data_IF_512946638691
#
_entry.id   IF_512946638691
#
_cell.length_a   1.000
_cell.length_b   1.000
_cell.length_c   1.000
_cell.angle_alpha   90.00
_cell.angle_beta   90.00
_cell.angle_gamma   90.00
#
_symmetry.space_group_name_H-M   'P 1'
#
loop_
_entity.id
_entity.type
_entity.pdbx_description
1 polymer ?
#
# COMPACT_ATOMS: atom_id res chain seq x y z
N UNK A 1 -44.30 -6.78 -61.03
CA UNK A 1 -43.84 -7.09 -62.17
C UNK A 1 -42.95 -7.72 -60.61
N UNK A 2 -43.32 -9.68 -61.01
CA UNK A 2 -43.51 -10.61 -61.79
C UNK A 2 -41.63 -10.81 -60.99
N UNK A 3 -41.20 -12.20 -60.24
CA UNK A 3 -41.27 -13.57 -60.28
C UNK A 3 -40.32 -14.34 -59.52
N UNK A 4 -40.93 -14.76 -58.37
CA UNK A 4 -41.52 -16.41 -57.82
C UNK A 4 -40.19 -17.32 -58.49
N UNK A 5 -40.51 -18.48 -58.01
CA UNK A 5 -39.77 -19.79 -58.35
C UNK A 5 -38.99 -20.61 -57.30
N UNK A 6 -38.69 -21.04 -56.32
CA UNK A 6 -39.16 -22.52 -56.15
C UNK A 6 -37.96 -23.20 -56.65
N UNK A 7 -37.47 -24.48 -55.85
CA UNK A 7 -37.71 -26.07 -55.18
C UNK A 7 -36.81 -26.75 -54.86
N UNK A 8 -37.14 -27.03 -53.47
CA UNK A 8 -37.35 -28.40 -53.43
C UNK A 8 -35.84 -29.70 -54.04
N UNK A 9 -35.35 -30.40 -52.84
CA UNK A 9 -36.22 -31.78 -51.97
C UNK A 9 -34.82 -32.34 -51.58
N UNK A 10 -35.71 -33.01 -50.15
CA UNK A 10 -34.89 -34.46 -49.60
C UNK A 10 -34.60 -35.61 -50.37
N UNK A 11 -33.59 -36.06 -49.77
CA UNK A 11 -33.81 -37.85 -49.94
C UNK A 11 -33.12 -38.52 -49.18
N UNK A 12 -33.41 -39.29 -47.76
CA UNK A 12 -33.50 -40.24 -47.28
C UNK A 12 -32.37 -41.18 -46.92
N UNK A 13 -32.59 -41.88 -45.13
CA UNK A 13 -32.59 -43.03 -45.27
C UNK A 13 -30.95 -43.76 -45.13
N UNK A 14 -30.38 -44.69 -43.77
CA UNK A 14 -29.62 -45.99 -43.35
C UNK A 14 -28.98 -45.80 -42.08
N UNK A 15 -30.40 -45.81 -41.23
CA UNK A 15 -29.32 -46.85 -40.27
C UNK A 15 -29.86 -48.08 -40.04
N UNK A 16 -28.95 -48.79 -39.74
CA UNK A 16 -28.90 -49.94 -38.91
C UNK A 16 -27.54 -50.21 -38.16
N UNK A 17 -28.11 -50.94 -36.74
CA UNK A 17 -27.41 -51.76 -35.89
C UNK A 17 -27.09 -53.29 -36.23
N UNK A 18 -26.06 -53.61 -35.49
CA UNK A 18 -26.18 -55.01 -35.20
C UNK A 18 -24.63 -54.81 -34.44
N UNK A 19 -24.73 -56.04 -33.31
CA UNK A 19 -25.17 -56.38 -31.99
C UNK A 19 -23.40 -57.18 -31.39
N UNK A 20 -23.12 -57.07 -30.01
CA UNK A 20 -22.19 -57.32 -29.05
C UNK A 20 -20.76 -58.20 -29.15
N UNK A 21 -20.23 -57.40 -27.70
CA UNK A 21 -19.24 -57.91 -26.75
C UNK A 21 -18.57 -59.02 -26.87
N UNK A 22 -17.15 -58.81 -27.41
CA UNK A 22 -16.53 -59.75 -26.00
C UNK A 22 -15.23 -59.32 -25.49
N UNK A 23 -14.61 -59.64 -24.61
CA UNK A 23 -13.60 -58.94 -23.55
C UNK A 23 -12.36 -59.53 -23.65
N UNK A 24 -11.56 -57.95 -22.92
CA UNK A 24 -10.13 -58.59 -22.52
C UNK A 24 -9.11 -59.06 -23.19
N UNK A 25 -7.72 -58.26 -22.44
CA UNK A 25 -7.12 -57.41 -22.87
C UNK A 25 -5.33 -56.71 -23.28
N UNK A 26 -4.80 -56.29 -23.82
CA UNK A 26 -3.61 -55.82 -24.13
C UNK A 26 -2.26 -56.59 -24.77
N UNK A 27 -1.20 -56.14 -25.15
CA UNK A 27 -0.27 -54.88 -24.91
C UNK A 27 -0.53 -53.52 -25.31
N UNK A 28 0.44 -52.83 -24.77
CA UNK A 28 0.35 -51.24 -25.22
C UNK A 28 1.23 -50.71 -26.26
N UNK A 29 0.84 -50.41 -27.26
CA UNK A 29 2.10 -49.04 -28.08
C UNK A 29 1.71 -47.70 -27.27
N UNK A 30 2.58 -47.49 -26.89
CA UNK A 30 2.20 -45.87 -26.28
C UNK A 30 3.07 -44.87 -27.51
N UNK A 31 1.80 -44.54 -28.82
CA UNK A 31 2.04 -43.39 -29.24
C UNK A 31 2.66 -41.56 -28.78
N UNK A 32 4.05 -41.82 -28.39
CA UNK A 32 4.10 -41.08 -28.27
C UNK A 32 3.31 -39.05 -28.84
N UNK A 33 2.54 -38.66 -28.66
CA UNK A 33 2.06 -37.52 -29.27
C UNK A 33 3.25 -36.29 -29.06
N UNK A 34 4.06 -35.69 -30.82
CA UNK A 34 4.99 -35.18 -30.13
C UNK A 34 3.79 -33.91 -29.68
N UNK A 35 3.97 -33.51 -28.67
CA UNK A 35 3.69 -31.86 -27.96
C UNK A 35 3.71 -31.11 -29.30
N UNK A 36 2.70 -30.07 -29.72
CA UNK A 36 3.36 -29.29 -30.51
C UNK A 36 3.34 -28.12 -29.81
N UNK A 37 4.76 -27.10 -30.15
CA UNK A 37 5.39 -25.86 -29.53
C UNK A 37 4.35 -25.02 -29.44
N UNK A 38 3.95 -24.83 -28.15
CA UNK A 38 3.31 -24.03 -27.42
C UNK A 38 2.75 -22.43 -28.66
N UNK A 39 1.73 -22.37 -29.22
CA UNK A 39 1.48 -21.03 -29.64
C UNK A 39 1.33 -20.11 -28.21
N UNK A 40 2.37 -19.00 -28.84
CA UNK A 40 2.39 -17.58 -27.96
C UNK A 40 0.94 -17.46 -28.00
N UNK A 41 0.37 -16.95 -26.53
CA UNK A 41 -1.05 -16.87 -26.18
C UNK A 41 -1.40 -15.54 -26.74
N UNK A 42 -2.29 -15.74 -27.89
CA UNK A 42 -3.06 -14.60 -28.82
C UNK A 42 -3.43 -13.60 -28.13
N UNK A 43 -3.11 -12.45 -27.59
CA UNK A 43 -3.46 -10.71 -27.42
C UNK A 43 -4.03 -11.27 -25.81
N UNK A 44 -3.29 -10.50 -24.97
CA UNK A 44 -3.73 -10.19 -23.45
C UNK A 44 -4.75 -8.96 -24.21
N UNK A 45 -6.23 -9.39 -23.90
CA UNK A 45 -6.95 -8.38 -23.88
C UNK A 45 -7.13 -7.32 -23.33
N UNK A 46 -7.01 -5.84 -24.43
CA UNK A 46 -6.99 -4.85 -23.41
C UNK A 46 -7.68 -4.46 -22.35
N UNK A 47 -7.00 -4.41 -21.30
CA UNK A 47 -7.71 -3.79 -20.09
C UNK A 47 -8.84 -2.91 -20.26
N UNK A 48 -9.86 -2.91 -19.70
CA UNK A 48 -10.91 -1.94 -20.11
C UNK A 48 -10.15 -0.73 -19.52
N UNK A 49 -10.34 0.17 -19.74
CA UNK A 49 -10.04 1.83 -19.11
C UNK A 49 -10.84 1.74 -18.07
N UNK A 50 -10.24 1.59 -16.97
CA UNK A 50 -10.78 1.75 -15.51
C UNK A 50 -10.71 3.47 -14.86
N UNK A 51 -11.58 4.11 -15.50
CA UNK A 51 -11.86 5.29 -14.89
C UNK A 51 -11.25 5.11 -13.24
N UNK A 52 -10.42 5.32 -12.68
CA UNK A 52 -9.23 5.30 -11.85
C UNK A 52 -8.24 4.46 -12.28
N UNK A 53 -7.56 4.37 -13.17
CA UNK A 53 -6.16 3.57 -12.92
C UNK A 53 -4.96 4.65 -12.38
N UNK A 54 -4.12 3.22 -12.01
CA UNK A 54 -2.81 4.11 -11.26
C UNK A 54 -2.03 5.35 -12.16
N UNK A 55 -1.45 6.65 -10.94
CA UNK A 55 -1.10 6.99 -11.91
C UNK A 55 0.65 6.23 -12.94
N UNK A 56 -0.02 7.06 -13.96
CA UNK A 56 1.42 6.34 -14.86
C UNK A 56 3.04 6.89 -14.74
N UNK A 57 3.81 5.94 -14.67
CA UNK A 57 5.68 6.10 -14.18
C UNK A 57 5.73 7.22 -15.08
N UNK A 58 6.30 8.54 -14.38
CA UNK A 58 7.21 9.24 -15.45
C UNK A 58 8.01 8.65 -16.19
N UNK A 59 8.21 9.74 -17.12
CA UNK A 59 9.72 9.36 -18.19
C UNK A 59 10.84 9.92 -17.78
N UNK A 60 11.92 9.20 -18.09
CA UNK A 60 13.28 9.46 -17.75
C UNK A 60 13.82 10.57 -18.83
N UNK A 61 14.85 11.50 -18.09
CA UNK A 61 15.10 11.83 -19.27
C UNK A 61 15.78 11.57 -20.37
N UNK A 62 16.00 10.79 -20.69
CA UNK A 62 16.73 10.11 -22.11
C UNK A 62 15.27 9.78 -22.80
N UNK A 63 14.36 9.66 -21.89
CA UNK A 63 12.80 9.04 -22.98
C UNK A 63 12.32 10.54 -23.57
N UNK A 64 12.19 11.62 -22.29
CA UNK A 64 11.99 12.90 -22.73
C UNK A 64 12.60 13.97 -24.29
N UNK A 65 13.90 13.16 -24.40
CA UNK A 65 14.61 13.77 -25.29
C UNK A 65 13.83 12.79 -26.28
N UNK A 66 14.19 11.47 -26.35
CA UNK A 66 13.76 10.45 -27.20
C UNK A 66 12.59 10.64 -28.08
N UNK A 67 11.52 11.28 -27.50
CA UNK A 67 10.38 11.47 -27.50
C UNK A 67 10.24 13.13 -28.05
N UNK A 68 10.94 13.76 -27.83
CA UNK A 68 11.10 14.99 -28.65
C UNK A 68 11.73 15.04 -30.10
N UNK A 69 12.81 13.69 -29.90
CA UNK A 69 13.51 14.08 -31.55
C UNK A 69 12.39 13.19 -32.47
N UNK A 70 12.10 12.06 -31.96
CA UNK A 70 11.39 10.97 -32.61
C UNK A 70 10.08 12.10 -33.33
N UNK A 71 9.49 12.99 -32.71
CA UNK A 71 8.98 13.57 -33.41
C UNK A 71 9.13 14.57 -35.06
N UNK A 72 10.82 14.81 -34.81
CA UNK A 72 11.49 15.11 -36.06
C UNK A 72 11.74 13.96 -37.01
N UNK A 73 11.63 12.98 -37.02
CA UNK A 73 11.42 11.84 -37.94
C UNK A 73 9.75 11.09 -37.95
N UNK A 74 8.72 11.90 -37.87
CA UNK A 74 7.65 11.21 -38.17
C UNK A 74 7.43 11.01 -39.63
N UNK A 75 8.05 12.08 -40.16
CA UNK A 75 7.67 12.08 -41.72
C UNK A 75 8.73 11.69 -42.54
N UNK A 76 9.88 10.85 -41.94
CA UNK A 76 10.81 10.62 -42.78
C UNK A 76 10.13 8.99 -43.41
N UNK A 77 10.92 8.62 -44.54
CA UNK A 77 11.08 7.12 -45.05
C UNK A 77 11.87 6.05 -43.60
N UNK A 78 12.70 6.80 -43.03
CA UNK A 78 13.31 6.24 -42.33
C UNK A 78 12.69 4.94 -41.05
N UNK A 79 13.50 3.84 -40.97
CA UNK A 79 12.57 2.70 -40.22
C UNK A 79 13.18 2.71 -38.64
N UNK A 80 11.57 2.27 -37.85
CA UNK A 80 11.90 2.85 -36.54
C UNK A 80 13.40 2.35 -35.71
N UNK A 81 13.95 1.22 -35.93
CA UNK A 81 15.15 0.86 -35.56
C UNK A 81 16.23 1.86 -36.38
N UNK A 82 16.45 2.59 -37.12
CA UNK A 82 17.26 3.20 -37.70
C UNK A 82 17.32 4.38 -36.77
N UNK A 83 15.97 5.39 -36.72
CA UNK A 83 15.59 6.23 -35.79
C UNK A 83 16.20 6.50 -34.25
N UNK A 84 15.98 5.24 -33.68
CA UNK A 84 16.34 5.32 -32.53
C UNK A 84 17.56 4.99 -32.35
N UNK A 85 18.16 4.83 -33.34
CA UNK A 85 20.09 4.12 -33.08
C UNK A 85 20.86 5.53 -33.87
N UNK A 86 20.31 6.53 -34.46
CA UNK A 86 20.48 8.00 -34.44
C UNK A 86 20.05 8.92 -33.25
N UNK A 87 18.76 8.41 -32.83
CA UNK A 87 18.76 9.22 -31.29
C UNK A 87 19.34 8.69 -30.11
N UNK A 88 19.57 7.94 -30.25
CA UNK A 88 20.45 6.94 -29.31
C UNK A 88 21.87 7.38 -28.97
N UNK A 89 22.60 7.67 -30.46
CA UNK A 89 23.93 8.10 -30.20
C UNK A 89 24.16 9.59 -30.33
N UNK A 90 23.16 10.52 -30.39
CA UNK A 90 22.94 11.98 -30.32
C UNK A 90 22.82 11.77 -28.83
N UNK A 91 21.95 11.15 -27.99
CA UNK A 91 22.02 11.85 -26.58
C UNK A 91 23.20 11.21 -26.38
N UNK A 92 23.98 9.81 -26.49
CA UNK A 92 25.44 10.15 -25.57
C UNK A 92 26.46 10.76 -26.03
N UNK A 93 25.93 11.47 -27.26
CA UNK A 93 27.08 12.81 -27.60
C UNK A 93 26.88 14.20 -27.14
N UNK A 94 25.81 14.40 -26.49
CA UNK A 94 25.28 15.41 -25.71
C UNK A 94 25.75 15.58 -24.52
N UNK A 95 26.26 17.04 -24.18
CA UNK A 95 26.85 17.54 -23.52
C UNK A 95 26.28 17.41 -21.65
N UNK A 96 26.39 17.60 -20.68
CA UNK A 96 25.45 17.43 -19.80
C UNK A 96 25.02 18.80 -19.37
N UNK A 97 25.33 20.02 -20.06
CA UNK A 97 24.10 20.88 -20.23
C UNK A 97 23.43 20.79 -20.98
N UNK A 98 23.19 20.64 -21.97
CA UNK A 98 22.75 20.16 -22.87
C UNK A 98 21.52 19.34 -22.41
N UNK A 99 21.94 18.21 -21.86
CA UNK A 99 21.19 16.87 -21.14
C UNK A 99 20.25 17.74 -19.87
N UNK A 100 20.78 18.45 -19.00
CA UNK A 100 20.30 18.79 -18.06
C UNK A 100 18.68 19.92 -17.90
N UNK A 101 17.97 20.01 -19.18
CA UNK A 101 16.69 20.38 -18.96
C UNK A 101 16.02 19.22 -19.03
N UNK A 102 16.67 18.05 -19.91
CA UNK A 102 15.60 17.06 -19.77
C UNK A 102 15.68 16.08 -18.30
N UNK A 103 16.94 16.59 -17.48
CA UNK A 103 17.01 15.64 -16.18
C UNK A 103 16.26 16.45 -15.27
N UNK A 104 16.04 17.70 -15.96
CA UNK A 104 15.59 18.57 -14.30
C UNK A 104 14.00 18.47 -14.71
N UNK A 105 13.41 18.32 -15.67
CA UNK A 105 12.33 17.79 -16.49
C UNK A 105 11.61 16.58 -15.75
N UNK A 106 12.35 15.41 -15.70
CA UNK A 106 12.33 14.55 -15.46
C UNK A 106 12.11 14.59 -13.87
N UNK A 107 12.90 15.23 -13.51
CA UNK A 107 12.94 15.20 -12.31
C UNK A 107 11.83 15.80 -11.42
N UNK A 108 11.47 16.95 -11.52
CA UNK A 108 10.07 17.02 -11.56
C UNK A 108 8.50 16.35 -11.91
N UNK A 109 9.02 15.90 -13.27
CA UNK A 109 7.72 15.25 -13.21
C UNK A 109 7.60 14.07 -12.43
N UNK A 110 9.01 13.59 -11.69
CA UNK A 110 8.93 12.30 -10.85
C UNK A 110 8.28 12.91 -9.24
N UNK A 111 9.18 13.96 -9.33
CA UNK A 111 8.13 15.00 -7.81
C UNK A 111 6.60 14.72 -7.64
N UNK A 112 6.08 15.41 -9.12
CA UNK A 112 4.27 15.04 -9.28
C UNK A 112 4.25 14.15 -9.24
N UNK A 113 4.54 12.72 -9.92
CA UNK A 113 4.41 11.57 -9.87
C UNK A 113 4.26 10.90 -8.48
N UNK A 114 5.14 11.19 -7.63
CA UNK A 114 4.92 11.07 -6.23
C UNK A 114 4.02 11.33 -5.33
N UNK A 115 3.87 12.30 -5.56
CA UNK A 115 2.88 13.10 -5.08
C UNK A 115 1.61 12.49 -5.62
N UNK A 116 0.88 12.73 -6.77
CA UNK A 116 -0.34 11.55 -7.48
C UNK A 116 -0.33 10.02 -7.08
N UNK A 117 0.57 9.34 -6.61
CA UNK A 117 0.43 8.43 -6.20
C UNK A 117 0.36 8.35 -4.85
N UNK A 118 0.67 9.02 -4.11
CA UNK A 118 0.17 9.49 -2.66
C UNK A 118 -1.33 10.09 -2.73
N UNK A 119 -1.98 10.98 -3.56
CA UNK A 119 -3.27 10.93 -3.48
C UNK A 119 -4.14 9.67 -3.86
N UNK A 120 -3.52 9.10 -5.00
CA UNK A 120 -4.61 8.00 -5.68
C UNK A 120 -4.27 6.74 -4.29
N UNK A 121 -3.41 6.36 -3.51
CA UNK A 121 -3.41 5.92 -2.38
C UNK A 121 -4.26 5.81 -1.68
N UNK A 122 -4.93 7.28 -1.47
CA UNK A 122 -5.65 8.03 0.05
C UNK A 122 -7.32 7.72 -0.59
N UNK A 123 -7.20 8.09 -2.09
CA UNK A 123 -8.59 7.46 -2.54
C UNK A 123 -9.58 6.19 -2.68
N UNK A 124 -10.89 6.54 -2.94
CA UNK A 124 -11.60 5.03 -2.63
C UNK A 124 -11.43 4.48 -3.96
N UNK A 125 -10.62 5.26 -5.20
CA UNK A 125 -10.64 4.18 -6.13
C UNK A 125 -9.56 3.11 -5.66
N UNK A 126 -8.18 3.39 -5.03
CA UNK A 126 -7.41 2.50 -4.71
C UNK A 126 -7.92 1.32 -3.42
N UNK A 127 -9.17 1.69 -2.48
CA UNK A 127 -9.35 1.03 -1.75
C UNK A 127 -10.43 -0.25 -2.20
N UNK A 128 -11.05 -0.04 -3.62
CA UNK A 128 -11.56 -0.92 -4.30
C UNK A 128 -10.82 -1.64 -5.23
N UNK A 129 -9.78 -0.64 -5.61
CA UNK A 129 -9.09 -1.71 -6.14
C UNK A 129 -8.06 -2.94 -5.67
N UNK A 130 -7.93 -2.78 -4.09
CA UNK A 130 -7.23 -3.48 -3.29
C UNK A 130 -8.56 -4.75 -2.39
N UNK A 131 -9.82 -4.56 -2.56
CA UNK A 131 -10.68 -5.07 -2.09
C UNK A 131 -11.22 -5.98 -3.70
N UNK A 132 -11.04 -5.41 -5.13
CA UNK A 132 -11.21 -6.36 -5.87
C UNK A 132 -9.76 -7.70 -6.30
N UNK A 133 -8.33 -7.20 -5.61
CA UNK A 133 -7.40 -8.36 -5.44
C UNK A 133 -7.72 -9.21 -4.71
N UNK A 134 -8.07 -8.49 -3.39
CA UNK A 134 -8.32 -9.30 -2.35
C UNK A 134 -9.55 -10.85 -2.36
N UNK A 135 -10.23 -10.48 -3.24
CA UNK A 135 -11.84 -11.25 -3.77
C UNK A 135 -10.67 -11.98 -5.31
N UNK A 136 -9.96 -11.60 -5.79
CA UNK A 136 -9.26 -12.47 -6.59
C UNK A 136 -8.73 -13.56 -6.42
N UNK A 137 -7.65 -12.87 -5.23
CA UNK A 137 -6.76 -14.25 -4.19
C UNK A 137 -7.36 -14.90 -3.46
N UNK A 138 -8.58 -14.73 -3.09
CA UNK A 138 -9.53 -15.42 -2.22
C UNK A 138 -10.20 -16.77 -3.44
N UNK A 139 -10.51 -16.43 -4.13
CA UNK A 139 -11.10 -16.82 -5.54
C UNK A 139 -10.26 -17.91 -6.07
N UNK A 140 -8.48 -17.82 -5.83
CA UNK A 140 -7.95 -18.36 -6.73
C UNK A 140 -7.22 -19.61 -5.64
N UNK A 141 -7.71 -19.51 -4.17
CA UNK A 141 -7.81 -20.41 -3.44
C UNK A 141 -5.61 -20.18 -2.96
N UNK A 142 -5.37 -19.38 -3.37
CA UNK A 142 -3.90 -19.05 -3.14
C UNK A 142 -4.02 -18.16 -1.63
N UNK A 143 -3.79 -19.24 -0.36
CA UNK A 143 -3.40 -18.70 0.78
C UNK A 143 -4.53 -18.12 2.09
N UNK A 144 -4.21 -18.57 2.94
CA UNK A 144 -4.99 -18.01 3.92
C UNK A 144 -4.95 -16.52 4.66
N UNK A 145 -6.47 -15.97 5.00
CA UNK A 145 -6.75 -15.00 5.90
C UNK A 145 -5.93 -14.35 6.56
N UNK A 146 -4.81 -14.94 7.25
CA UNK A 146 -3.59 -14.64 8.11
C UNK A 146 -3.01 -14.41 7.30
N UNK A 147 -2.73 -14.00 6.12
CA UNK A 147 -1.23 -13.62 5.58
C UNK A 147 -1.39 -12.16 4.64
N UNK A 148 -2.59 -11.50 5.07
CA UNK A 148 -2.73 -9.94 4.34
C UNK A 148 -2.87 -8.86 5.84
N UNK A 149 -2.38 -7.66 5.56
CA UNK A 149 -2.51 -6.59 5.35
C UNK A 149 -1.32 -5.95 6.68
N UNK A 150 0.15 -6.41 6.60
CA UNK A 150 1.29 -5.64 7.47
C UNK A 150 1.92 -4.78 6.33
N UNK A 151 2.68 -5.47 4.90
CA UNK A 151 3.56 -5.65 4.16
C UNK A 151 3.50 -4.46 2.93
N UNK A 152 2.25 -4.69 2.23
CA UNK A 152 2.00 -4.14 1.03
C UNK A 152 2.22 -1.73 1.12
N UNK A 153 2.24 -1.74 2.24
CA UNK A 153 2.61 -0.11 3.06
C UNK A 153 3.75 0.27 3.80
N UNK A 154 4.53 -0.73 4.06
CA UNK A 154 5.52 -0.22 3.79
C UNK A 154 6.65 -0.64 2.84
N UNK A 155 7.85 -0.21 2.46
CA UNK A 155 8.90 -0.03 1.42
C UNK A 155 8.18 0.12 0.00
N UNK A 156 8.36 1.50 -0.20
CA UNK A 156 9.45 1.95 -1.23
C UNK A 156 10.32 3.13 -0.84
N UNK A 157 9.85 3.51 0.12
CA UNK A 157 11.22 4.71 1.11
C UNK A 157 12.42 3.78 1.65
N UNK A 158 11.71 2.60 2.09
CA UNK A 158 13.13 1.84 3.03
C UNK A 158 12.93 0.86 2.09
N UNK A 159 13.21 0.61 0.70
CA UNK A 159 13.27 -0.28 -0.10
C UNK A 159 14.18 0.58 -1.63
N UNK A 160 15.10 2.19 -0.98
CA UNK A 160 15.60 2.65 -1.64
C UNK A 160 17.00 3.06 -0.62
N UNK A 161 16.91 2.38 0.38
CA UNK A 161 17.78 3.07 1.30
C UNK A 161 18.50 1.61 1.41
N UNK A 162 20.14 1.90 1.13
CA UNK A 162 20.85 0.26 1.07
C UNK A 162 21.22 -0.17 2.82
N UNK A 163 20.75 0.52 3.57
CA UNK A 163 21.24 0.07 5.22
C UNK A 163 19.56 -0.41 5.38
N UNK A 164 20.26 -1.42 6.18
CA UNK A 164 19.43 -2.31 7.17
C UNK A 164 19.22 -2.05 8.81
N UNK A 165 18.42 -1.16 9.16
CA UNK A 165 18.25 -0.58 10.57
C UNK A 165 18.18 -1.97 11.42
N UNK A 166 17.76 -2.88 11.34
CA UNK A 166 17.81 -3.97 11.96
C UNK A 166 19.18 -4.87 12.21
N UNK A 167 19.76 -4.47 11.36
CA UNK A 167 21.61 -5.22 11.60
C UNK A 167 22.48 -4.21 11.44
N UNK A 168 22.15 -3.41 11.56
CA UNK A 168 22.78 -1.83 11.59
C UNK A 168 24.02 -2.06 10.55
N UNK A 169 23.41 -2.28 9.23
CA UNK A 169 24.56 -2.82 7.99
C UNK A 169 24.16 -1.93 6.74
N UNK A 170 25.19 -1.47 6.28
CA UNK A 170 25.20 -1.02 4.79
C UNK A 170 25.36 -1.94 3.65
N UNK A 171 24.10 -2.04 2.32
CA UNK A 171 24.95 -3.01 1.50
C UNK A 171 25.17 -2.42 -0.04
N UNK A 172 25.70 -2.75 -0.97
CA UNK A 172 26.55 -2.46 -1.92
C UNK A 172 25.70 -2.08 -2.92
N UNK A 173 24.25 -3.35 -2.88
CA UNK A 173 22.90 -3.20 -3.94
C UNK A 173 22.27 -3.58 -3.16
N UNK A 174 21.08 -3.02 -4.02
CA UNK A 174 19.42 -3.45 -3.31
C UNK A 174 19.13 -4.83 -3.55
N UNK A 175 19.88 -5.80 -4.31
CA UNK A 175 19.96 -7.13 -4.58
C UNK A 175 20.55 -7.95 -3.29
N UNK A 176 21.56 -7.45 -3.00
CA UNK A 176 22.17 -7.87 -1.69
C UNK A 176 21.87 -8.01 -0.39
N UNK A 177 20.83 -6.07 -0.30
CA UNK A 177 19.82 -6.16 1.28
C UNK A 177 18.72 -7.31 1.40
N UNK A 178 17.95 -7.41 -0.38
CA UNK A 178 17.23 -7.66 -0.28
C UNK A 178 17.34 -9.47 -0.25
N UNK A 179 18.61 -10.14 -0.24
CA UNK A 179 19.03 -11.26 -0.17
C UNK A 179 18.97 -11.28 1.51
N UNK A 180 19.92 -10.06 2.26
CA UNK A 180 19.62 -9.99 3.57
C UNK A 180 18.74 -10.24 4.29
N UNK A 181 17.96 -9.64 3.66
CA UNK A 181 16.22 -9.59 4.56
C UNK A 181 15.56 -10.99 4.34
N UNK A 182 15.95 -11.34 3.19
CA UNK A 182 15.29 -13.16 3.24
C UNK A 182 16.45 -13.87 3.79
N UNK A 183 17.41 -13.93 4.37
CA UNK A 183 18.51 -14.24 5.09
C UNK A 183 18.43 -15.17 6.48
N UNK A 184 18.30 -16.32 6.97
CA UNK A 184 17.35 -16.77 7.97
C UNK A 184 18.15 -15.84 9.25
N UNK A 185 19.37 -15.36 9.11
CA UNK A 185 20.20 -14.46 10.41
C UNK A 185 19.20 -12.93 10.55
N UNK A 186 18.81 -12.80 9.56
CA UNK A 186 18.14 -11.22 9.74
C UNK A 186 16.43 -11.38 10.27
N UNK A 187 15.96 -13.13 9.71
CA UNK A 187 15.02 -13.43 10.32
C UNK A 187 15.14 -13.47 11.88
N UNK A 188 16.11 -14.57 12.58
CA UNK A 188 16.73 -14.44 13.81
C UNK A 188 16.77 -13.39 14.25
N UNK A 189 16.96 -12.25 14.02
CA UNK A 189 17.74 -11.19 14.85
C UNK A 189 16.25 -10.46 15.08
N UNK A 190 15.17 -10.32 13.81
CA UNK A 190 13.86 -9.57 14.45
C UNK A 190 13.10 -10.60 15.40
N UNK A 191 13.17 -12.04 15.12
CA UNK A 191 12.50 -13.05 16.24
C UNK A 191 13.10 -12.06 17.44
N UNK A 192 14.42 -12.18 17.81
CA UNK A 192 15.30 -12.24 19.11
C UNK A 192 15.13 -10.60 19.43
N UNK A 193 14.73 -9.49 19.06
CA UNK A 193 14.45 -8.07 18.90
C UNK A 193 12.93 -8.29 19.32
N UNK A 194 12.19 -9.26 19.47
CA UNK A 194 10.59 -8.74 19.38
C UNK A 194 10.64 -9.65 21.01
N UNK A 195 11.80 -10.38 21.08
CA UNK A 195 11.68 -11.36 22.13
C UNK A 195 12.14 -10.59 23.58
N UNK A 196 13.03 -9.63 23.25
CA UNK A 196 13.61 -9.03 23.98
C UNK A 196 12.70 -7.64 24.34
N UNK A 197 11.57 -6.95 23.37
CA UNK A 197 10.91 -6.25 23.50
C UNK A 197 9.89 -6.95 24.25
N UNK A 198 9.03 -8.39 24.61
CA UNK A 198 8.19 -8.99 25.01
C UNK A 198 8.60 -8.47 26.39
N UNK A 199 9.86 -9.48 26.74
CA UNK A 199 10.40 -9.47 28.05
C UNK A 199 10.84 -7.84 29.06
N UNK A 200 11.10 -7.05 28.01
CA UNK A 200 11.16 -5.84 28.91
C UNK A 200 9.45 -5.03 28.84
N UNK A 201 8.73 -5.73 28.35
CA UNK A 201 7.24 -5.26 29.01
C UNK A 201 6.75 -5.99 30.37
N UNK A 202 7.48 -7.02 30.37
CA UNK A 202 7.37 -8.48 31.67
C UNK A 202 7.92 -7.34 32.55
N UNK A 203 9.23 -7.31 32.69
CA UNK A 203 9.85 -6.70 33.54
C UNK A 203 9.25 -5.03 34.26
N UNK A 204 8.43 -4.70 33.36
CA UNK A 204 8.00 -3.47 34.12
C UNK A 204 6.89 -3.21 34.67
N UNK A 205 6.25 -4.49 34.50
CA UNK A 205 5.30 -4.60 35.47
C UNK A 205 5.60 -5.29 37.08
N UNK A 206 6.58 -5.44 37.52
CA UNK A 206 6.49 -6.18 38.89
C UNK A 206 8.13 -5.51 39.24
N UNK A 207 7.56 -4.84 40.46
CA UNK A 207 8.39 -4.19 41.83
C UNK A 207 9.28 -3.05 41.73
N UNK A 208 8.43 -2.42 42.83
CA UNK A 208 8.57 -1.46 43.91
C UNK A 208 9.96 -2.24 44.67
N UNK A 209 10.63 -1.70 44.54
CA UNK A 209 11.98 -1.73 46.59
C UNK A 209 12.84 -1.47 46.30
N UNK A 210 13.90 -0.26 46.33
CA UNK A 210 14.71 0.45 47.50
C UNK A 210 16.27 -0.59 46.83
N UNK A 211 17.11 0.41 46.96
CA UNK A 211 18.82 0.98 47.78
C UNK A 211 19.74 0.53 46.50
N UNK A 212 20.36 1.57 46.47
CA UNK A 212 21.54 2.70 46.66
C UNK A 212 22.80 1.57 45.94
N UNK A 213 23.65 2.52 45.59
CA UNK A 213 25.44 2.48 45.12
C UNK A 213 25.89 1.42 44.94
N UNK A 214 26.75 1.66 43.84
CA UNK A 214 28.51 1.22 43.28
C UNK A 214 28.87 1.89 42.66
N UNK A 215 30.34 2.64 42.67
CA UNK A 215 31.02 3.51 41.60
C UNK A 215 32.14 2.49 41.54
N UNK A 216 32.85 1.82 40.38
CA UNK A 216 34.10 1.73 39.40
C UNK A 216 33.97 1.88 38.34
N UNK A 217 34.76 2.79 37.72
CA UNK A 217 36.07 3.30 37.46
C UNK A 217 36.99 1.97 37.06
N UNK A 218 37.43 1.67 35.72
CA UNK A 218 38.98 1.36 35.30
C UNK A 218 38.66 0.29 33.83
N UNK A 219 38.90 0.38 32.86
CA UNK A 219 39.53 -0.40 31.73
C UNK A 219 39.24 0.61 30.41
N UNK A 220 40.41 0.96 30.29
CA UNK A 220 41.75 0.74 29.80
C UNK A 220 42.19 0.05 28.44
N UNK A 221 42.40 1.24 27.16
CA UNK A 221 42.97 0.93 25.71
C UNK A 221 42.54 0.04 24.81
N UNK A 222 42.52 1.39 23.69
CA UNK A 222 43.49 1.43 22.65
C UNK A 222 42.87 0.36 21.39
N UNK A 223 42.75 1.74 20.61
CA UNK A 223 42.39 1.43 19.36
C UNK A 223 43.54 2.42 18.23
N UNK A 224 44.64 1.92 17.61
CA UNK A 224 45.66 3.24 16.86
C UNK A 224 44.22 2.91 15.34
N UNK A 225 43.97 4.46 14.97
CA UNK A 225 43.09 4.40 13.96
C UNK A 225 44.50 4.31 12.99
N UNK A 226 44.09 3.76 11.74
CA UNK A 226 44.71 3.71 10.38
C UNK A 226 43.95 4.52 9.62
N UNK A 227 44.33 6.21 9.70
CA UNK A 227 43.45 7.00 8.77
C UNK A 227 44.59 7.29 7.73
N UNK A 228 44.24 6.36 5.95
CA UNK A 228 44.39 6.47 4.97
C UNK A 228 44.16 8.13 4.82
N UNK A 229 44.69 8.75 4.42
CA UNK A 229 44.38 10.33 3.82
C UNK A 229 45.16 10.61 2.68
N UNK A 230 45.14 9.74 1.56
CA UNK A 230 44.81 10.05 -0.09
C UNK A 230 44.59 11.69 -0.61
N UNK A 231 45.15 12.65 -0.80
CA UNK A 231 44.66 13.89 -1.19
C UNK A 231 43.84 14.83 -0.48
N UNK A 232 44.83 15.91 -0.24
CA UNK A 232 44.66 17.36 -0.44
C UNK A 232 45.99 18.01 -0.53
N UNK A 233 45.99 18.26 -2.13
CA UNK A 233 47.14 19.21 -2.58
C UNK A 233 47.14 20.80 -2.14
N UNK A 234 47.73 21.02 -1.81
CA UNK A 234 48.28 22.67 -2.07
C UNK A 234 47.72 23.69 -1.22
N UNK A 235 48.41 24.10 -0.34
CA UNK A 235 49.75 25.46 -0.28
C UNK A 235 50.35 25.90 1.45
N UNK A 236 51.68 26.06 0.99
CA UNK A 236 52.85 25.99 1.90
C UNK A 236 53.01 27.63 1.61
N UNK A 237 52.38 28.49 2.77
CA UNK A 237 53.63 29.55 3.36
C UNK A 237 52.62 30.57 4.08
N UNK A 238 52.40 30.58 5.35
CA UNK A 238 52.75 31.26 6.39
C UNK A 238 52.85 30.64 7.87
N UNK A 239 53.97 30.60 8.46
CA UNK A 239 54.31 30.34 9.74
C UNK A 239 54.24 31.53 10.51
N UNK A 240 53.00 30.98 11.24
CA UNK A 240 52.89 32.16 12.33
C UNK A 240 52.96 30.79 13.73
N UNK A 241 54.04 31.07 13.93
CA UNK A 241 54.00 30.20 15.31
C UNK A 241 52.37 30.82 16.41
N UNK A 242 51.18 29.95 16.53
CA UNK A 242 50.40 30.04 17.17
C UNK A 242 51.36 29.23 18.46
N UNK A 243 50.79 30.23 19.77
CA UNK A 243 51.34 29.54 20.75
C UNK A 243 50.68 28.26 21.18
N UNK A 244 51.02 27.45 21.37
CA UNK A 244 50.31 26.10 21.91
C UNK A 244 49.36 26.62 22.84
N UNK A 245 49.66 27.70 23.92
CA UNK A 245 48.34 28.07 24.56
C UNK A 245 47.17 28.66 23.60
N UNK A 246 47.20 29.39 22.38
CA UNK A 246 46.01 29.38 21.70
C UNK A 246 45.48 29.12 21.03
N UNK A 247 46.28 27.82 20.56
CA UNK A 247 45.33 26.00 20.17
C UNK A 247 44.69 26.00 21.35
N UNK A 248 45.21 25.89 22.89
CA UNK A 248 44.48 25.26 23.69
C UNK A 248 43.07 25.88 24.02
N UNK A 249 43.04 27.20 24.17
CA UNK A 249 42.26 28.02 24.38
C UNK A 249 40.86 28.08 23.21
N UNK A 250 41.20 27.58 21.95
CA UNK A 250 40.63 27.69 20.73
C UNK A 250 40.07 25.95 20.72
N UNK A 251 40.84 25.31 20.99
CA UNK A 251 40.29 23.95 20.77
C UNK A 251 38.75 23.69 22.53
N UNK A 252 39.58 24.26 23.74
CA UNK A 252 38.48 24.49 24.75
C UNK A 252 37.12 25.96 24.44
N UNK A 253 37.20 26.05 23.31
CA UNK A 253 36.03 27.21 23.46
C UNK A 253 35.45 26.04 22.48
N UNK A 254 35.90 25.42 21.82
CA UNK A 254 34.91 24.87 20.41
C UNK A 254 34.72 23.37 21.26
N UNK A 255 34.62 22.65 22.08
CA UNK A 255 34.41 22.00 22.88
C UNK A 255 33.39 22.79 23.94
N UNK A 256 33.27 23.66 24.35
CA UNK A 256 32.18 23.95 25.13
C UNK A 256 31.03 24.88 23.91
N UNK A 257 31.13 24.72 22.84
CA UNK A 257 30.22 25.39 21.93
C UNK A 257 29.37 24.45 21.51
N UNK A 258 30.46 22.83 21.52
CA UNK A 258 29.82 21.94 20.75
C UNK A 258 28.69 21.20 22.36
N UNK A 259 29.08 21.71 23.39
CA UNK A 259 28.60 20.83 24.62
C UNK A 259 27.45 21.68 25.12
N UNK A 260 27.53 23.10 24.92
CA UNK A 260 26.27 23.66 24.44
C UNK A 260 25.22 23.89 23.46
N UNK A 261 25.70 23.16 22.17
CA UNK A 261 24.73 23.09 21.45
C UNK A 261 24.15 21.23 21.81
N UNK A 262 24.73 20.43 22.20
CA UNK A 262 24.20 18.76 21.94
C UNK A 262 22.86 19.30 23.42
N UNK A 263 23.61 20.09 24.71
CA UNK A 263 22.92 20.12 25.60
C UNK A 263 21.22 21.05 25.00
N UNK A 264 21.37 21.90 24.07
CA UNK A 264 19.96 22.75 23.65
C UNK A 264 19.21 21.18 22.76
N UNK A 265 19.76 20.29 21.74
CA UNK A 265 19.30 19.78 21.42
C UNK A 265 18.96 18.52 21.93
N UNK A 266 19.58 18.30 22.99
CA UNK A 266 18.60 17.15 23.98
C UNK A 266 17.49 17.66 24.44
N UNK A 267 17.54 19.45 24.93
CA UNK A 267 16.53 19.58 25.76
C UNK A 267 15.36 19.77 24.25
N UNK A 268 15.51 20.34 22.91
CA UNK A 268 14.84 20.23 22.47
C UNK A 268 13.93 18.96 21.50
N UNK A 269 15.19 17.90 21.50
CA UNK A 269 14.77 16.27 21.63
C UNK A 269 13.31 15.99 22.74
N UNK A 270 14.02 16.10 24.10
CA UNK A 270 12.95 16.15 25.18
C UNK A 270 11.81 16.80 24.93
N UNK A 271 11.56 18.09 24.39
CA UNK A 271 9.91 18.77 24.05
C UNK A 271 9.30 17.93 23.50
N UNK A 272 9.95 17.62 22.04
CA UNK A 272 9.06 17.33 21.23
C UNK A 272 8.74 15.88 21.45
N UNK A 273 9.72 14.78 22.03
CA UNK A 273 8.77 13.33 22.51
C UNK A 273 7.74 13.97 23.82
N UNK A 274 7.71 14.95 24.13
CA UNK A 274 6.70 15.57 25.67
C UNK A 274 5.43 15.80 24.66
N UNK A 275 5.92 16.63 23.55
CA UNK A 275 4.26 16.83 22.45
C UNK A 275 4.19 15.86 21.59
N UNK A 276 4.69 14.45 21.32
CA UNK A 276 4.08 13.43 20.59
C UNK A 276 3.53 12.47 21.22
N UNK A 277 4.18 12.54 22.70
CA UNK A 277 3.36 11.64 23.37
C UNK A 277 1.83 11.90 24.38
N UNK A 278 1.87 13.49 24.49
CA UNK A 278 0.92 13.71 25.09
C UNK A 278 -0.30 13.73 23.22
N UNK A 279 0.29 13.99 22.11
CA UNK A 279 -0.78 14.25 21.02
C UNK A 279 -1.18 12.41 20.79
N UNK A 280 -0.26 11.52 21.19
CA UNK A 280 -0.95 10.25 21.20
C UNK A 280 -1.85 10.07 22.53
N UNK A 281 -1.72 10.00 23.53
CA UNK A 281 -2.41 10.32 24.64
C UNK A 281 -4.01 10.78 24.13
N UNK A 282 -4.14 12.00 23.68
CA UNK A 282 -5.19 12.44 23.05
C UNK A 282 -5.96 11.58 21.61
N UNK A 283 -5.00 11.18 20.78
CA UNK A 283 -5.63 10.24 20.02
C UNK A 283 -6.10 9.42 20.41
N UNK A 284 -5.82 7.69 21.46
CA UNK A 284 -6.30 6.77 22.69
C UNK A 284 -7.55 7.57 22.89
N UNK A 285 -8.03 8.22 23.58
CA UNK A 285 -8.74 8.65 24.30
C UNK A 285 -9.90 8.87 22.93
N UNK A 286 -9.26 10.05 21.87
CA UNK A 286 -10.52 10.13 20.94
C UNK A 286 -11.19 8.98 19.91
N UNK A 287 -10.08 7.85 20.36
CA UNK A 287 -10.39 6.53 19.40
C UNK A 287 -11.22 5.81 20.49
N UNK A 288 -10.97 5.79 21.83
CA UNK A 288 -12.33 5.22 22.49
C UNK A 288 -13.19 5.86 22.85
N UNK A 289 -13.51 6.89 22.47
CA UNK A 289 -14.79 7.76 22.63
C UNK A 289 -15.22 7.39 21.04
N UNK A 290 -14.97 7.52 19.84
CA UNK A 290 -15.26 6.74 18.69
C UNK A 290 -15.47 5.51 19.23
N UNK A 291 -14.86 4.78 19.29
CA UNK A 291 -15.42 2.97 20.00
C UNK A 291 -16.86 3.36 20.36
N UNK A 292 -16.57 3.89 21.85
CA UNK A 292 -17.77 4.00 22.68
C UNK A 292 -19.14 4.52 21.46
N UNK A 293 -18.83 5.36 20.94
CA UNK A 293 -20.14 6.33 19.67
C UNK A 293 -21.00 5.20 19.22
N UNK A 294 -19.39 4.46 18.08
CA UNK A 294 -20.13 3.39 17.42
C UNK A 294 -21.01 2.24 18.02
N UNK A 295 -20.84 2.03 19.44
CA UNK A 295 -21.59 0.89 19.80
C UNK A 295 -22.47 1.47 20.31
N UNK A 296 -22.60 2.89 20.87
CA UNK A 296 -24.23 3.39 21.27
C UNK A 296 -25.01 3.72 19.62
N UNK A 297 -24.27 3.82 18.56
CA UNK A 297 -25.02 3.69 17.41
C UNK A 297 -25.64 2.37 17.22
N UNK A 298 -24.90 1.41 17.07
CA UNK A 298 -25.09 0.58 17.31
C UNK A 298 -26.75 -0.11 17.92
N UNK A 299 -26.69 0.55 19.23
CA UNK A 299 -27.85 -0.42 20.19
C UNK A 299 -29.03 1.03 19.60
N UNK A 300 -28.77 1.73 19.05
CA UNK A 300 -29.84 2.92 18.37
C UNK A 300 -31.01 2.34 17.40
N UNK A 301 -29.44 1.72 16.56
CA UNK A 301 -30.25 1.22 15.41
C UNK A 301 -31.00 -0.26 15.41
N UNK A 302 -30.51 -1.00 16.53
CA UNK A 302 -31.33 -2.06 17.07
C UNK A 302 -32.35 -2.30 17.40
N UNK A 303 -32.66 -1.07 18.37
CA UNK A 303 -34.10 -0.18 18.83
C UNK A 303 -34.84 0.36 18.04
N UNK A 304 -34.48 0.71 16.89
CA UNK A 304 -34.87 0.89 15.46
C UNK A 304 -35.63 0.08 15.26
N UNK A 305 -34.60 -0.94 14.59
CA UNK A 305 -35.16 -2.48 14.23
C UNK A 305 -36.50 -2.79 14.86
N UNK A 306 -36.60 -3.06 15.88
CA UNK A 306 -37.32 -3.36 17.38
C UNK A 306 -38.48 -2.67 17.45
N UNK A 307 -38.65 -1.58 17.52
CA UNK A 307 -39.57 -0.60 16.86
C UNK A 307 -40.34 -0.70 15.79
N UNK A 308 -39.72 -0.47 14.67
CA UNK A 308 -39.97 -1.04 12.79
C UNK A 308 -40.99 -2.31 13.22
N UNK A 309 -40.27 -3.85 13.27
CA UNK A 309 -40.83 -4.45 13.66
C UNK A 309 -42.36 -4.69 14.53
N UNK A 310 -42.32 -3.44 15.55
CA UNK A 310 -43.38 -3.34 16.62
C UNK A 310 -44.46 -2.82 15.60
N UNK A 311 -43.83 -1.77 15.27
CA UNK A 311 -45.02 -1.18 13.91
C UNK A 311 -45.38 -1.88 12.85
N UNK A 312 -45.02 -2.92 12.31
CA UNK A 312 -45.27 -3.84 11.24
C UNK A 312 -46.53 -4.42 11.97
N UNK A 313 -46.23 -5.38 13.46
CA UNK A 313 -47.00 -6.40 13.59
C UNK A 313 -48.38 -5.47 14.37
N UNK A 314 -47.81 -4.63 14.95
CA UNK A 314 -49.26 -3.48 14.95
C UNK A 314 -50.15 -3.15 13.56
N UNK A 315 -49.68 -3.18 12.75
CA UNK A 315 -50.39 -2.93 11.45
C UNK A 315 -51.23 -4.34 10.84
N UNK A 316 -50.56 -5.36 11.18
CA UNK A 316 -50.94 -6.73 10.71
C UNK A 316 -52.47 -6.90 11.82
N UNK A 317 -52.95 -6.33 12.70
CA UNK A 317 -53.58 -6.09 13.61
C UNK A 317 -54.89 -6.15 12.75
N UNK A 318 -56.25 -6.52 12.41
CA UNK A 318 -57.17 -5.74 12.01
C UNK A 318 -57.48 -4.99 12.31
N UNK A 319 -58.28 -3.42 12.15
CA UNK A 319 -58.88 -2.76 12.93
C UNK A 319 -60.34 -3.08 13.39
N UNK A 320 -60.29 -3.92 14.34
CA UNK A 320 -61.37 -4.42 15.04
C UNK A 320 -62.24 -3.65 15.86
N UNK A 321 -61.69 -2.14 15.46
CA UNK A 321 -62.57 -1.36 16.64
C UNK A 321 -63.83 -0.60 16.03
N UNK A 322 -63.93 -0.89 14.43
CA UNK A 322 -64.87 0.40 13.72
C UNK A 322 -66.07 0.02 13.53
N UNK A 323 -66.45 -1.36 13.97
CA UNK A 323 -67.94 -1.56 14.37
C UNK A 323 -68.48 -1.64 15.37
N UNK A 324 -68.92 -0.76 16.22
CA UNK A 324 -69.96 -0.24 17.03
C UNK A 324 -71.17 0.04 16.48
N UNK A 325 -71.43 -1.37 16.33
CA UNK A 325 -72.82 -1.44 16.16
C UNK A 325 -73.89 -0.42 16.54
N UNK A 326 -74.25 0.52 15.87
CA UNK A 326 -75.53 1.42 16.02
C UNK A 326 -76.70 0.62 16.79
N UNK A 327 -76.81 -0.12 17.51
CA UNK A 327 -78.44 0.09 18.09
C UNK A 327 -79.13 0.60 18.67
N UNK A 328 -79.82 1.12 17.06
CA UNK A 328 -80.94 1.66 17.50
C UNK A 328 -82.20 1.29 18.26
N UNK A 329 -82.47 2.06 19.29
CA UNK A 329 -83.29 1.78 20.09
C UNK A 329 -85.13 2.37 19.55
N UNK A 330 -85.88 1.26 20.19
CA UNK A 330 -87.73 1.40 19.65
C UNK A 330 -87.71 2.97 19.14
N UNK A 331 -88.78 3.06 18.30
CA UNK A 331 -89.49 3.96 18.16
C UNK A 331 -90.79 3.48 18.54
N UNK A 332 -91.32 3.90 19.70
CA UNK A 332 -92.39 3.52 20.49
C UNK A 332 -93.02 5.29 20.37
N UNK A 333 -93.94 5.07 20.16
CA UNK A 333 -94.93 6.39 19.65
C UNK A 333 -95.62 6.93 21.43
N UNK A 334 -95.16 8.43 20.87
CA UNK A 334 -96.13 9.31 22.05
C UNK A 334 -96.19 10.87 21.68
N UNK A 335 -97.34 10.75 21.04
CA UNK A 335 -97.82 11.92 20.56
C UNK A 335 -98.18 13.08 21.92
N UNK A 336 -97.14 13.84 21.93
CA UNK A 336 -98.69 15.44 22.54
C UNK A 336 -97.52 16.29 22.60
N UNK A 337 -98.56 17.88 22.11
CA UNK A 337 -98.03 19.03 21.86
C UNK A 337 -98.37 19.48 23.23
N UNK A 338 -98.02 21.21 22.87
CA UNK A 338 -98.18 22.14 23.60
C UNK A 338 -97.60 22.60 24.76
N UNK A 339 -96.26 23.82 24.72
CA UNK A 339 -96.22 24.72 25.75
C UNK A 339 -95.21 25.72 25.17
N UNK A 340 -95.34 26.63 25.02
CA UNK A 340 -95.06 28.26 24.24
C UNK A 340 -94.71 28.63 25.21
N UNK A 341 -93.18 28.81 25.73
CA UNK A 341 -92.93 30.60 25.85
C UNK A 341 -91.69 30.74 26.18
#
# INVERSE_FOLDING_TARGET
MMLQVLEESDSTRGSLHILNSDGCPSPQQVVIKKKGRGGWPKGRKRKPELLNLPPKAPLTGYNLYTNEQRSFFKDSSLKFYEITKIVGNRWSSLTLEEKKPYLDRAEEEKRQYKEAVKQYRQSEAYRAYLNKKRRKRLQNNVLSESDMDATDDFDEEDNEELYCRTCDQWFHSLHNKREHLQAKKHLTSLAGDIYRELSDIESSTGQAETSTVSMDESSLEGLSFTANTANIESDCSNSTNVSIYEAMSKVTSLVQKRETEIRALTLQQQEAIQEQTALYRQFNQLNERESVLQKELAQKRDKEKELESIVFQLWQVPSLFVMAKFDTPDQTSTDFSEGFS
#
